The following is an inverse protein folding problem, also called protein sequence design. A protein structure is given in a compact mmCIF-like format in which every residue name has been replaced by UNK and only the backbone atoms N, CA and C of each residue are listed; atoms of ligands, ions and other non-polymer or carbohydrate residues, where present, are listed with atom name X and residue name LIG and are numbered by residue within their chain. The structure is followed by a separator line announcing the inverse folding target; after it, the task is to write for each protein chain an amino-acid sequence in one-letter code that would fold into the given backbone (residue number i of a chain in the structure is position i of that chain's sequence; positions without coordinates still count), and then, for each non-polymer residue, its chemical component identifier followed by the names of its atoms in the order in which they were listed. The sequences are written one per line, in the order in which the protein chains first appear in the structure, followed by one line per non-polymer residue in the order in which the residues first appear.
data_IF_133917170498
#
_entry.id   IF_133917170498
#
_cell.length_a   1.000
_cell.length_b   1.000
_cell.length_c   1.000
_cell.angle_alpha   90.00
_cell.angle_beta   90.00
_cell.angle_gamma   90.00
#
_symmetry.space_group_name_H-M   'P 1'
#
loop_
_entity.id
_entity.type
_entity.pdbx_description
1 polymer ?
#
# COMPACT_ATOMS: atom_id res chain seq x y z
N UNK A 1 3.39 25.05 6.57
CA UNK A 1 2.78 24.37 6.10
C UNK A 1 3.42 22.96 5.40
N UNK A 2 4.21 23.46 4.42
CA UNK A 2 5.45 22.32 4.18
C UNK A 2 6.10 21.94 5.06
N UNK A 3 6.99 22.07 5.75
CA UNK A 3 7.00 21.18 6.94
C UNK A 3 6.45 19.95 7.76
N UNK A 4 4.64 20.62 7.45
CA UNK A 4 3.48 18.87 8.58
C UNK A 4 3.46 18.37 7.58
N UNK A 5 3.86 18.93 6.16
CA UNK A 5 3.39 17.81 4.23
C UNK A 5 4.52 16.41 4.87
N UNK A 6 5.99 17.44 5.37
CA UNK A 6 7.14 16.54 4.79
C UNK A 6 7.15 15.63 6.27
N UNK A 7 6.88 16.01 7.50
CA UNK A 7 6.82 14.76 8.30
C UNK A 7 5.29 14.35 8.77
N UNK A 8 4.26 14.63 8.09
CA UNK A 8 3.61 13.35 7.72
C UNK A 8 3.89 12.16 6.45
N UNK A 9 4.51 12.75 5.36
CA UNK A 9 5.62 11.90 4.60
C UNK A 9 6.79 10.92 5.23
N UNK A 10 6.84 11.36 6.03
CA UNK A 10 8.14 10.79 6.54
C UNK A 10 7.11 9.89 7.67
N UNK A 11 6.50 10.00 8.53
CA UNK A 11 5.85 9.11 9.25
C UNK A 11 5.13 8.10 8.35
N UNK A 12 4.35 8.26 7.73
CA UNK A 12 3.94 7.71 6.51
C UNK A 12 4.99 6.49 5.72
N UNK A 13 6.15 6.82 5.54
CA UNK A 13 7.05 5.87 5.04
C UNK A 13 7.51 5.23 5.91
N UNK A 14 8.06 5.15 7.42
CA UNK A 14 8.45 4.82 8.40
C UNK A 14 7.15 3.63 8.72
N UNK A 15 6.16 4.19 8.31
CA UNK A 15 4.74 3.06 9.04
C UNK A 15 4.84 1.80 8.05
N UNK A 16 5.15 2.43 6.67
CA UNK A 16 5.22 1.40 5.75
C UNK A 16 6.29 0.58 5.56
N UNK A 17 7.49 0.90 5.96
CA UNK A 17 8.35 0.17 6.60
C UNK A 17 8.52 -1.03 7.09
N UNK A 18 8.03 -0.37 8.40
CA UNK A 18 7.38 -1.21 9.75
C UNK A 18 6.42 -2.15 9.63
N UNK A 19 5.59 -1.59 8.50
CA UNK A 19 4.35 -2.75 7.84
C UNK A 19 4.84 -3.63 6.90
N UNK A 20 6.13 -3.72 6.25
CA UNK A 20 6.80 -4.48 5.14
C UNK A 20 7.94 -5.28 6.15
N UNK A 21 8.40 -5.20 6.89
CA UNK A 21 8.81 -5.80 8.25
C UNK A 21 8.31 -7.14 8.77
N UNK A 22 6.68 -6.06 9.31
CA UNK A 22 5.84 -7.38 9.56
C UNK A 22 5.59 -8.53 8.97
N UNK A 23 5.01 -8.09 7.52
CA UNK A 23 4.45 -8.64 6.48
C UNK A 23 5.51 -10.03 6.14
N UNK A 24 6.91 -9.66 6.32
CA UNK A 24 7.94 -10.23 5.41
C UNK A 24 8.24 -11.44 6.89
N UNK A 25 8.06 -11.25 7.91
CA UNK A 25 8.65 -11.76 8.86
C UNK A 25 7.31 -12.82 9.71
N UNK A 26 6.45 -12.30 9.77
CA UNK A 26 5.26 -12.70 10.52
C UNK A 26 3.86 -12.51 9.54
N UNK A 27 4.14 -12.96 8.06
CA UNK A 27 3.14 -12.35 7.21
C UNK A 27 1.58 -11.91 7.98
N UNK A 28 2.26 -10.85 8.67
CA UNK A 28 0.69 -10.42 9.86
C UNK A 28 0.57 -8.71 9.31
N UNK A 29 -0.74 -8.35 9.00
CA UNK A 29 -0.38 -6.67 9.07
C UNK A 29 -1.28 -6.57 9.76
N UNK A 30 -0.91 -5.46 11.13
CA UNK A 30 -1.61 -5.34 12.32
C UNK A 30 -2.45 -4.44 12.05
N UNK A 31 -3.84 -4.70 12.24
CA UNK A 31 -4.60 -3.42 12.13
C UNK A 31 -4.04 -1.59 12.77
N UNK A 32 -3.50 -2.02 14.06
CA UNK A 32 -3.10 -0.67 14.60
C UNK A 32 -2.21 -0.38 13.85
N UNK A 33 -1.19 -1.14 12.56
CA UNK A 33 -0.56 0.15 11.81
C UNK A 33 -1.50 0.92 10.83
N UNK A 34 -2.17 0.04 10.14
CA UNK A 34 -3.31 0.11 9.33
C UNK A 34 -4.38 1.66 9.64
N UNK A 35 -4.81 1.61 10.83
CA UNK A 35 -5.48 2.67 11.64
C UNK A 35 -4.80 4.41 11.54
N UNK A 36 -3.17 3.76 11.99
CA UNK A 36 -2.50 4.60 11.79
C UNK A 36 -2.03 5.61 11.01
N UNK A 37 -1.95 4.26 9.48
CA UNK A 37 -2.20 4.80 8.28
C UNK A 37 -3.54 5.76 7.62
N UNK A 38 -4.22 5.42 8.41
CA UNK A 38 -5.46 6.10 7.91
C UNK A 38 -5.61 7.20 8.50
N UNK A 39 -5.18 7.48 10.05
CA UNK A 39 -5.07 8.93 10.80
C UNK A 39 -3.77 9.92 10.05
N UNK A 40 -2.64 9.13 9.14
CA UNK A 40 -1.66 10.01 8.56
C UNK A 40 -2.32 10.51 7.40
N UNK A 41 -2.71 9.26 6.76
CA UNK A 41 -3.51 9.52 4.96
C UNK A 41 -4.28 10.37 4.91
N UNK A 42 -5.07 10.26 5.59
CA UNK A 42 -6.98 11.65 5.69
C UNK A 42 -5.95 12.87 5.85
N UNK A 43 -5.54 13.42 6.85
CA UNK A 43 -4.87 15.23 6.99
C UNK A 43 -3.92 15.02 5.52
N UNK A 44 -2.80 13.79 4.98
CA UNK A 44 -2.19 14.16 4.14
C UNK A 44 -2.63 14.62 2.84
N UNK A 45 -3.77 13.73 2.57
CA UNK A 45 -4.71 13.89 1.58
C UNK A 45 -5.21 14.89 1.68
N UNK A 46 -5.86 15.41 2.62
CA UNK A 46 -6.30 17.02 2.39
C UNK A 46 -5.15 18.00 2.46
N UNK A 47 -4.08 18.16 3.14
CA UNK A 47 -3.54 18.63 2.91
C UNK A 47 -2.67 18.97 1.56
N UNK A 48 -2.10 17.84 1.16
CA UNK A 48 -1.71 17.97 -0.70
C UNK A 48 -2.50 18.23 -1.51
N UNK A 49 -3.87 17.61 -1.17
CA UNK A 49 -4.46 17.16 -2.42
C UNK A 49 -5.85 18.67 -2.66
N UNK A 50 -6.37 18.76 -1.17
CA UNK A 50 -7.69 19.32 -0.93
C UNK A 50 -8.86 18.39 -1.27
N UNK A 51 -8.39 17.41 -0.85
CA UNK A 51 -9.83 16.75 -1.45
C UNK A 51 -9.08 14.70 -0.84
N UNK A 52 -10.37 13.88 -0.42
CA UNK A 52 -10.14 12.27 0.33
C UNK A 52 -10.82 11.73 -1.19
N UNK A 53 -9.95 11.00 -1.66
CA UNK A 53 -10.75 9.87 -2.90
C UNK A 53 -11.37 8.90 -2.06
N UNK A 54 -12.51 8.88 -1.54
CA UNK A 54 -13.47 8.14 -1.10
C UNK A 54 -13.77 7.24 -1.65
N UNK A 55 -14.31 7.60 -3.05
CA UNK A 55 -14.76 6.70 -3.81
C UNK A 55 -14.31 5.58 -4.45
N UNK A 56 -12.85 5.76 -4.86
CA UNK A 56 -11.82 5.00 -5.66
C UNK A 56 -11.79 3.76 -3.88
N UNK A 57 -11.31 4.24 -3.05
CA UNK A 57 -10.93 3.61 -1.68
C UNK A 57 -12.38 2.51 -1.64
N UNK A 58 -13.53 3.36 -0.99
CA UNK A 58 -14.79 1.97 -0.88
C UNK A 58 -14.98 1.20 -2.14
N UNK A 59 -14.88 1.43 -3.23
CA UNK A 59 -14.56 0.82 -4.44
C UNK A 59 -13.94 -0.42 -4.30
N UNK A 60 -12.67 -0.43 -3.71
CA UNK A 60 -11.24 -1.11 -3.83
C UNK A 60 -11.86 -2.09 -2.46
N UNK A 61 -12.55 -1.36 -1.48
CA UNK A 61 -12.76 -2.23 -0.41
C UNK A 61 -13.89 -3.49 -0.55
N UNK A 62 -14.95 -2.75 -1.55
CA UNK A 62 -16.05 -3.43 -2.00
C UNK A 62 -15.87 -4.77 -3.06
N UNK A 63 -14.77 -4.68 -3.73
CA UNK A 63 -13.69 -5.48 -4.67
C UNK A 63 -13.02 -6.07 -4.08
N UNK A 64 -12.25 -5.91 -3.10
CA UNK A 64 -11.42 -6.53 -2.18
C UNK A 64 -12.31 -7.68 -1.03
N UNK A 65 -13.12 -7.40 -0.87
CA UNK A 65 -14.40 -7.98 0.46
C UNK A 65 -14.67 -9.46 -1.14
N UNK A 66 -14.87 -9.22 -1.96
CA UNK A 66 -15.13 -10.16 -2.63
C UNK A 66 -13.77 -11.13 -3.20
N UNK A 67 -12.66 -10.84 -3.00
CA UNK A 67 -11.23 -11.39 -3.61
C UNK A 67 -11.32 -11.72 -2.18
N UNK A 68 -11.23 -11.72 -0.91
CA UNK A 68 -11.06 -12.28 0.00
C UNK A 68 -11.70 -13.01 0.51
N UNK A 69 -13.17 -13.38 0.25
CA UNK A 69 -13.93 -14.34 0.00
C UNK A 69 -13.58 -15.35 -0.94
N UNK A 70 -12.56 -15.16 -2.05
CA UNK A 70 -12.16 -16.26 -2.58
C UNK A 70 -11.14 -16.66 -2.49
N UNK A 71 -10.32 -16.45 -1.45
CA UNK A 71 -9.35 -16.96 -0.51
C UNK A 71 -8.30 -16.85 -1.03
N UNK A 72 -8.29 -15.12 -2.52
CA UNK A 72 -7.25 -15.07 -3.00
C UNK A 72 -6.18 -14.28 -2.18
N UNK A 73 -6.64 -13.10 -1.35
CA UNK A 73 -6.00 -12.19 -0.59
C UNK A 73 -6.53 -12.14 0.46
N UNK A 74 -5.26 -11.79 1.38
CA UNK A 74 -6.02 -11.68 2.95
C UNK A 74 -7.07 -10.30 3.26
N UNK A 75 -7.49 -10.30 4.62
CA UNK A 75 -8.07 -9.23 4.96
C UNK A 75 -7.07 -7.99 5.26
N UNK A 76 -5.73 -7.75 5.60
CA UNK A 76 -5.13 -6.67 5.97
C UNK A 76 -4.63 -6.04 4.71
N UNK A 77 -4.37 -6.97 3.60
CA UNK A 77 -3.82 -6.54 2.31
C UNK A 77 -4.95 -5.75 1.94
N UNK A 78 -6.25 -6.14 1.75
CA UNK A 78 -7.30 -5.21 1.37
C UNK A 78 -7.55 -4.16 2.14
N UNK A 79 -7.52 -3.88 3.55
CA UNK A 79 -7.26 -2.81 4.34
C UNK A 79 -6.50 -1.72 4.01
N UNK A 80 -5.37 -2.65 3.60
CA UNK A 80 -4.10 -1.44 3.75
C UNK A 80 -3.97 -0.55 2.06
N UNK A 81 -4.62 -1.75 1.02
CA UNK A 81 -5.44 -1.11 -0.42
C UNK A 81 -6.07 0.37 0.12
N UNK A 82 -7.19 0.05 0.46
CA UNK A 82 -8.35 1.01 0.93
C UNK A 82 -7.64 2.12 1.33
N UNK A 83 -6.70 2.00 2.13
CA UNK A 83 -6.67 3.17 3.37
C UNK A 83 -5.69 4.37 2.50
N UNK A 84 -4.44 3.18 1.44
CA UNK A 84 -3.78 4.31 0.91
C UNK A 84 -4.48 4.94 -0.62
N UNK A 85 -5.41 4.69 -0.88
CA UNK A 85 -6.07 4.79 -1.94
C UNK A 85 -6.87 6.28 -1.55
N UNK A 86 -7.33 6.31 -0.30
CA UNK A 86 -7.55 7.52 -0.17
C UNK A 86 -6.65 9.09 -0.39
N UNK A 87 -5.57 8.66 -0.69
CA UNK A 87 -4.55 9.62 -1.06
C UNK A 87 -3.95 9.59 -2.52
N UNK A 88 -4.81 8.88 -3.26
CA UNK A 88 -4.37 8.70 -4.61
C UNK A 88 -5.35 9.58 -5.96
N UNK A 89 -4.57 10.35 -6.37
CA UNK A 89 -5.64 11.00 -7.63
C UNK A 89 -5.91 9.73 -8.44
N UNK A 90 -7.16 10.04 -9.04
CA UNK A 90 -8.15 9.25 -9.59
C UNK A 90 -6.62 8.88 -11.25
N UNK A 91 -5.94 9.68 -11.17
CA UNK A 91 -5.42 9.64 -12.52
C UNK A 91 -4.10 8.99 -12.39
N UNK A 92 -3.81 8.71 -10.88
CA UNK A 92 -2.71 7.72 -10.15
C UNK A 92 -2.86 6.26 -10.19
N UNK A 93 -4.03 6.21 -10.15
CA UNK A 93 -4.95 4.77 -9.78
C UNK A 93 -3.97 3.41 -10.45
N UNK A 94 -4.12 3.58 -11.63
CA UNK A 94 -3.67 2.82 -12.58
C UNK A 94 -2.35 2.73 -12.56
N UNK A 95 -1.10 3.60 -12.48
CA UNK A 95 0.28 3.24 -11.86
C UNK A 95 0.56 2.91 -10.61
N UNK A 96 -0.50 3.35 -9.62
CA UNK A 96 -0.20 2.81 -8.27
C UNK A 96 -0.21 0.65 -8.53
N UNK A 97 -1.95 0.87 -9.16
CA UNK A 97 -1.71 -0.61 -9.53
C UNK A 97 -0.68 -1.48 -10.02
N UNK A 98 -0.37 -0.44 -11.17
CA UNK A 98 0.92 -1.44 -12.72
C UNK A 98 2.05 -1.30 -11.29
N UNK A 99 2.37 -0.54 -10.79
CA UNK A 99 3.78 -0.52 -9.63
C UNK A 99 3.67 -1.92 -8.71
N UNK A 100 2.91 -1.92 -8.14
CA UNK A 100 1.92 -2.90 -7.41
C UNK A 100 2.25 -4.32 -8.26
N UNK A 101 1.36 -4.71 -8.97
CA UNK A 101 1.96 -5.67 -10.13
C UNK A 101 3.05 -5.92 -10.30
N UNK A 102 3.91 -4.78 -10.57
CA UNK A 102 5.29 -5.21 -11.08
C UNK A 102 6.26 -5.58 -9.68
N UNK A 103 5.67 -4.47 -8.75
CA UNK A 103 6.55 -5.38 -7.38
C UNK A 103 6.43 -6.75 -7.02
N UNK A 104 5.26 -7.27 -7.06
CA UNK A 104 4.92 -8.67 -6.84
C UNK A 104 4.93 -9.45 -7.71
N UNK A 105 5.55 -8.94 -8.95
CA UNK A 105 6.10 -10.39 -9.75
C UNK A 105 7.30 -10.39 -9.42
N UNK A 106 8.05 -9.28 -9.29
CA UNK A 106 9.90 -9.48 -8.53
C UNK A 106 9.53 -9.95 -7.19
N UNK A 107 8.70 -9.97 -6.79
CA UNK A 107 8.82 -10.69 -5.34
C UNK A 107 8.33 -11.97 -5.24
N UNK A 108 7.36 -12.81 -6.33
CA UNK A 108 7.52 -13.90 -7.13
C UNK A 108 8.66 -14.49 -7.47
N UNK A 109 9.31 -13.70 -8.20
CA UNK A 109 10.18 -14.16 -9.18
C UNK A 109 11.62 -14.54 -8.01
N UNK A 110 12.24 -13.43 -7.28
CA UNK A 110 13.05 -13.45 -6.26
C UNK A 110 12.75 -14.83 -4.96
N UNK A 111 11.37 -14.88 -4.85
CA UNK A 111 10.69 -15.22 -3.51
C UNK A 111 11.49 -17.35 -4.12
N UNK A 112 10.95 -17.27 -5.18
CA UNK A 112 10.77 -18.60 -5.83
C UNK A 112 12.40 -18.65 -6.24
N UNK A 113 13.34 -17.98 -6.43
CA UNK A 113 14.80 -18.53 -6.83
C UNK A 113 14.83 -18.91 -5.41
N UNK A 114 15.05 -17.72 -4.37
CA UNK A 114 15.93 -17.80 -2.78
C UNK A 114 14.99 -18.11 -1.78
N UNK A 115 13.45 -18.30 -1.82
CA UNK A 115 12.85 -18.61 -0.22
C UNK A 115 12.04 -19.36 -0.94
N UNK A 116 11.45 -20.27 -1.94
CA UNK A 116 10.75 -20.66 -2.71
C UNK A 116 10.05 -21.87 -1.23
N UNK A 117 10.96 -22.51 -0.03
CA UNK A 117 9.98 -23.17 0.85
C UNK A 117 9.52 -21.93 1.58
N UNK A 118 9.79 -21.12 2.08
CA UNK A 118 8.62 -20.18 2.64
C UNK A 118 7.94 -19.87 2.03
N UNK A 119 7.61 -19.54 1.30
CA UNK A 119 6.68 -18.84 0.00
C UNK A 119 5.54 -20.05 0.07
N UNK A 120 5.88 -21.40 -0.15
CA UNK A 120 5.21 -22.41 0.04
C UNK A 120 4.53 -22.60 1.35
N UNK A 121 4.80 -22.26 2.64
CA UNK A 121 4.43 -22.50 3.39
C UNK A 121 3.37 -21.07 4.41
N UNK A 122 4.66 -20.15 3.92
CA UNK A 122 3.39 -18.83 3.78
C UNK A 122 3.25 -17.97 3.18
N UNK A 123 3.07 -18.38 2.11
CA UNK A 123 2.60 -17.71 1.09
C UNK A 123 3.30 -16.01 0.58
N UNK A 124 3.29 -14.95 0.40
CA UNK A 124 3.45 -13.97 -0.84
C UNK A 124 3.28 -13.13 0.43
N UNK A 125 4.49 -11.74 0.77
CA UNK A 125 4.18 -10.79 1.40
C UNK A 125 3.91 -9.40 0.76
N UNK A 126 2.41 -9.66 0.49
CA UNK A 126 1.59 -9.13 -0.71
C UNK A 126 1.82 -7.88 -0.09
N UNK A 127 1.68 -7.46 1.49
CA UNK A 127 1.80 -5.93 1.85
C UNK A 127 3.37 -5.24 1.23
N UNK A 128 4.13 -6.18 1.15
CA UNK A 128 5.43 -5.19 0.26
C UNK A 128 5.47 -5.24 -0.79
N UNK A 129 4.66 -5.78 -1.74
CA UNK A 129 4.19 -5.07 -3.22
C UNK A 129 3.36 -3.95 -2.99
N UNK A 130 2.34 -4.13 -2.41
CA UNK A 130 1.31 -2.92 -2.04
C UNK A 130 2.20 -1.17 -1.32
N UNK A 131 2.88 -1.43 -0.68
CA UNK A 131 4.10 -0.61 0.11
C UNK A 131 4.77 -0.37 -1.25
N UNK A 132 5.36 -0.77 -1.77
CA UNK A 132 6.83 -0.59 -2.94
C UNK A 132 5.69 -0.21 -4.25
N UNK A 133 4.54 -0.69 -4.17
CA UNK A 133 3.83 0.50 -5.55
C UNK A 133 3.61 1.55 -5.01
N UNK A 134 2.91 2.15 -4.03
CA UNK A 134 2.45 3.38 -3.31
C UNK A 134 3.79 4.29 -3.27
N UNK A 135 5.02 3.34 -2.39
CA UNK A 135 6.02 4.76 -2.54
C UNK A 135 6.33 4.90 -4.27
N UNK A 136 6.58 4.00 -4.22
CA UNK A 136 7.04 4.41 -6.42
C UNK A 136 6.22 5.20 -6.78
N UNK A 137 5.03 5.03 -6.97
CA UNK A 137 3.87 6.28 -7.51
C UNK A 137 4.05 6.95 -7.07
N UNK A 138 4.20 7.89 -5.31
CA UNK A 138 4.55 8.75 -4.75
C UNK A 138 5.37 9.48 -5.15
N UNK A 139 6.69 8.43 -5.23
CA UNK A 139 8.37 9.02 -5.74
C UNK A 139 8.16 9.86 -7.11
N UNK A 140 7.15 9.13 -7.72
CA UNK A 140 6.89 9.71 -9.57
C UNK A 140 6.42 10.55 -9.45
N UNK A 141 5.23 10.99 -8.61
CA UNK A 141 4.24 12.16 -8.49
C UNK A 141 4.81 13.07 -7.92
N UNK A 142 5.69 13.41 -7.16
CA UNK A 142 6.35 14.27 -6.26
C UNK A 142 7.62 15.08 -7.67
N UNK A 143 7.79 14.20 -8.67
CA UNK A 143 8.59 14.90 -9.42
C UNK A 143 8.03 15.71 -10.28
N UNK A 144 8.46 17.01 -10.77
CA UNK A 144 8.14 18.17 -11.82
C UNK A 144 7.85 17.47 -12.94
N UNK A 145 6.84 17.59 -13.53
CA UNK A 145 6.57 17.40 -15.13
C UNK A 145 7.08 18.65 -15.59
N UNK A 146 8.16 18.19 -16.71
CA UNK A 146 9.42 18.96 -17.26
C UNK A 146 8.03 19.64 -18.67
#
# INVERSE_FOLDING_TARGET
MNYIIIALHIVLVCLLLRLCYTDVRDRVISNRVVALLFFIVVPLSLLQYQSIFLVPALLALVVGFVIFMLHVMGAGDIKLIAVLMLMIPYEQIIFFFFFTAFAGLLLIIIGWLFYRKSIKERGLPYGVAISLGFLTNLALSSVPSA
#
